data_IF_907211916572
#
_entry.id   IF_907211916572
#
_cell.length_a   1.000
_cell.length_b   1.000
_cell.length_c   1.000
_cell.angle_alpha   90.00
_cell.angle_beta   90.00
_cell.angle_gamma   90.00
#
_symmetry.space_group_name_H-M   'P 1'
#
loop_
_entity.id
_entity.type
_entity.pdbx_description
1 polymer ?
#
# COMPACT_ATOMS: atom_id res chain seq x y z
N UNK A 1 -7.45 17.65 10.47
CA UNK A 1 -5.93 17.52 9.97
C UNK A 1 -6.10 17.36 8.29
N UNK A 2 -4.92 18.44 8.09
CA UNK A 2 -4.59 18.41 6.59
C UNK A 2 -3.87 17.32 6.49
N UNK A 3 -4.27 16.25 5.45
CA UNK A 3 -3.38 14.83 5.27
C UNK A 3 -3.67 13.95 5.72
N UNK A 4 -5.16 14.06 6.16
CA UNK A 4 -5.95 12.41 6.73
C UNK A 4 -6.24 11.63 5.56
N UNK A 5 -5.75 10.32 5.77
CA UNK A 5 -6.42 9.30 4.76
C UNK A 5 -6.95 8.30 5.22
N UNK A 6 -8.25 7.90 5.11
CA UNK A 6 -8.65 6.74 5.63
C UNK A 6 -9.73 6.05 4.68
N UNK A 7 -9.53 4.34 5.28
CA UNK A 7 -10.23 3.62 4.38
C UNK A 7 -11.53 2.95 5.02
N UNK A 8 -12.42 3.19 4.55
CA UNK A 8 -14.10 2.19 5.12
C UNK A 8 -13.65 1.09 4.97
N UNK A 9 -13.06 0.52 3.93
CA UNK A 9 -12.84 -0.69 3.79
C UNK A 9 -11.62 -1.98 4.53
N UNK A 10 -10.61 -1.03 5.39
CA UNK A 10 -9.71 -2.19 5.96
C UNK A 10 -10.04 -1.54 7.25
N UNK A 11 -8.98 -2.19 8.24
CA UNK A 11 -8.85 -1.98 9.42
C UNK A 11 -7.70 -2.25 9.90
N UNK A 12 -7.07 -1.81 10.78
CA UNK A 12 -5.95 -2.31 11.47
C UNK A 12 -4.33 -1.16 11.20
N UNK A 13 -3.49 -1.30 11.91
CA UNK A 13 -2.56 -0.21 11.73
C UNK A 13 -1.51 -0.24 9.88
N UNK A 14 -1.03 0.56 9.95
CA UNK A 14 -0.25 1.07 8.31
C UNK A 14 1.03 0.79 9.18
N UNK A 15 1.87 0.18 8.77
CA UNK A 15 3.57 0.09 9.07
C UNK A 15 4.24 -0.15 8.29
N UNK A 16 3.99 0.32 6.60
CA UNK A 16 4.61 0.87 5.60
C UNK A 16 4.18 1.42 4.67
N UNK A 17 5.29 2.79 4.56
CA UNK A 17 4.46 3.90 3.77
C UNK A 17 5.63 3.82 2.71
N UNK A 18 5.10 3.92 1.37
CA UNK A 18 6.82 4.33 -0.07
C UNK A 18 5.83 5.15 -0.56
N UNK A 19 6.90 6.22 -1.13
CA UNK A 19 6.16 7.01 -1.78
C UNK A 19 6.37 6.40 -3.40
N UNK A 20 5.80 6.04 -4.37
CA UNK A 20 6.52 5.93 -5.95
C UNK A 20 7.17 7.13 -6.19
N UNK A 21 8.24 6.34 -7.04
CA UNK A 21 9.84 7.31 -7.38
C UNK A 21 9.27 8.44 -8.30
N UNK A 22 7.90 7.99 -9.34
CA UNK A 22 8.11 8.97 -10.58
C UNK A 22 6.21 8.62 -11.00
N UNK A 23 5.53 8.39 -9.98
CA UNK A 23 4.21 8.33 -9.81
C UNK A 23 2.93 9.24 -8.98
N UNK A 24 2.36 9.90 -8.63
CA UNK A 24 2.19 10.90 -7.91
C UNK A 24 1.24 10.13 -6.76
N UNK A 25 1.81 9.22 -6.66
CA UNK A 25 0.81 8.11 -5.23
C UNK A 25 1.51 8.14 -3.92
N UNK A 26 1.08 7.57 -2.87
CA UNK A 26 1.78 7.00 -1.73
C UNK A 26 1.65 5.48 -1.57
N UNK A 27 2.07 4.22 -1.36
CA UNK A 27 1.92 2.66 -1.43
C UNK A 27 1.79 2.83 0.84
N UNK A 28 0.46 2.59 1.22
CA UNK A 28 0.27 2.41 2.56
C UNK A 28 -0.34 0.61 2.33
N UNK A 29 0.60 0.27 3.80
CA UNK A 29 0.60 -1.35 3.72
C UNK A 29 0.53 -1.98 5.08
N UNK A 30 -0.12 -2.79 5.74
CA UNK A 30 -0.52 -2.80 6.64
C UNK A 30 -1.44 -3.82 7.26
N UNK A 31 -2.31 -3.73 8.91
CA UNK A 31 -3.17 -4.91 8.58
C UNK A 31 -3.76 -5.04 10.06
N UNK A 32 -5.08 -5.73 10.21
CA UNK A 32 -5.29 -6.68 11.58
C UNK A 32 -5.75 -7.89 11.62
N UNK A 33 -5.32 -8.70 11.57
CA UNK A 33 -5.57 -10.62 11.12
C UNK A 33 -5.30 -10.59 9.46
N UNK A 34 -5.96 -9.68 9.11
CA UNK A 34 -5.38 -9.64 7.52
C UNK A 34 -5.00 -8.42 7.26
N UNK A 35 -4.11 -8.39 6.08
CA UNK A 35 -3.42 -7.06 5.88
C UNK A 35 -4.34 -6.52 4.67
N UNK A 36 -3.62 -5.28 4.21
CA UNK A 36 -4.03 -4.45 2.64
C UNK A 36 -3.03 -3.69 2.76
N UNK A 37 -2.99 -3.76 1.01
CA UNK A 37 -2.19 -2.45 0.56
C UNK A 37 -2.95 -1.37 0.07
N UNK A 38 -2.59 -0.26 0.19
CA UNK A 38 -3.64 0.91 0.08
C UNK A 38 -2.77 1.70 -1.55
N UNK A 39 -3.16 2.28 -2.67
CA UNK A 39 -2.11 3.75 -3.40
C UNK A 39 -3.48 4.83 -2.99
N UNK A 40 -2.91 5.72 -2.25
CA UNK A 40 -3.19 7.15 -1.49
C UNK A 40 -2.49 7.82 -2.20
N UNK A 41 -3.69 9.43 -3.17
CA UNK A 41 -3.64 10.45 -3.95
C UNK A 41 -3.36 11.67 -2.72
N UNK A 42 -2.23 11.63 -2.66
CA UNK A 42 -1.65 12.71 -1.07
C UNK A 42 -2.31 14.50 -1.60
N UNK A 43 -2.33 14.64 -3.35
CA UNK A 43 -3.42 15.77 -3.36
C UNK A 43 -4.81 15.52 -2.69
N UNK A 44 -5.31 14.87 -2.84
CA UNK A 44 -7.11 14.56 -2.87
C UNK A 44 -7.34 14.51 -1.62
N UNK A 45 -6.34 13.40 -0.92
CA UNK A 45 -5.85 12.83 0.51
C UNK A 45 -7.26 11.72 0.70
N UNK A 46 -7.40 10.43 -0.26
CA UNK A 46 -8.30 9.47 -1.01
C UNK A 46 -7.38 8.67 -1.28
N UNK A 47 -7.78 7.28 -1.42
CA UNK A 47 -7.62 6.41 -1.43
C UNK A 47 -7.52 6.01 -3.01
N UNK A 48 -7.25 5.73 -4.02
CA UNK A 48 -7.08 5.02 -5.48
C UNK A 48 -7.47 3.99 -5.61
N UNK A 49 -6.49 3.32 -5.00
CA UNK A 49 -7.41 1.93 -5.01
C UNK A 49 -6.70 1.18 -3.66
N UNK A 50 -7.35 -0.17 -3.40
CA UNK A 50 -7.27 -0.46 -1.80
C UNK A 50 -7.77 -2.24 -2.70
N UNK A 51 -6.64 -2.84 -2.00
CA UNK A 51 -6.58 -4.13 -2.12
C UNK A 51 -6.51 -5.28 -0.98
N UNK A 52 -7.06 -6.40 -0.62
CA UNK A 52 -6.48 -6.99 0.51
C UNK A 52 -5.31 -7.96 0.77
N UNK A 53 -4.16 -7.87 1.59
CA UNK A 53 -3.43 -8.67 1.58
C UNK A 53 -3.55 -10.25 2.04
N UNK A 54 -2.95 -11.20 1.54
CA UNK A 54 -3.29 -12.72 1.96
C UNK A 54 -2.70 -12.85 3.82
N UNK A 55 -1.91 -11.65 4.33
CA UNK A 55 -1.20 -11.59 5.37
C UNK A 55 -1.47 -10.08 5.78
N UNK A 56 -0.93 -10.16 7.40
CA UNK A 56 -0.77 -8.74 7.74
C UNK A 56 0.37 -8.43 7.74
N UNK A 57 0.73 -7.51 6.21
CA UNK A 57 1.96 -6.93 5.88
C UNK A 57 2.85 -5.94 7.08
N UNK A 58 3.99 -6.27 6.97
CA UNK A 58 5.22 -5.22 8.05
C UNK A 58 5.67 -4.58 7.74
N UNK A 59 5.93 -5.29 6.07
CA UNK A 59 7.15 -4.13 4.86
C UNK A 59 6.38 -4.37 3.89
N UNK A 60 6.88 -3.27 2.83
CA UNK A 60 6.89 -3.45 1.41
C UNK A 60 8.31 -3.37 0.77
N UNK A 61 8.91 -3.66 -0.55
CA UNK A 61 9.52 -2.72 -1.40
C UNK A 61 9.24 -3.05 -2.66
N UNK A 62 9.54 -1.56 -3.20
CA UNK A 62 9.47 -1.43 -4.94
C UNK A 62 10.85 -1.92 -5.15
N UNK A 63 10.16 -2.78 -6.63
CA UNK A 63 11.03 -3.01 -7.24
C UNK A 63 12.09 -2.11 -7.98
N UNK A 64 13.21 -2.10 -8.41
CA UNK A 64 14.18 -0.84 -9.08
C UNK A 64 13.49 -0.12 -10.07
N UNK A 65 12.42 -1.06 -11.13
CA UNK A 65 11.38 -0.28 -11.64
C UNK A 65 10.62 0.24 -11.85
N UNK A 66 10.44 0.36 -10.19
CA UNK A 66 8.77 0.44 -9.53
C UNK A 66 7.64 0.04 -10.54
N UNK A 67 7.51 -0.88 -11.03
CA UNK A 67 6.54 -2.08 -11.67
C UNK A 67 6.08 -2.85 -10.79
N UNK A 68 6.54 -3.02 -9.79
CA UNK A 68 5.94 -4.37 -8.50
C UNK A 68 6.55 -3.86 -7.15
N UNK A 69 6.15 -4.35 -6.47
CA UNK A 69 6.19 -4.52 -5.02
C UNK A 69 6.20 -6.04 -4.55
N UNK A 70 7.84 -5.95 -3.61
CA UNK A 70 7.14 -7.63 -2.25
C UNK A 70 6.55 -7.08 -1.49
N UNK A 71 5.83 -7.60 -0.63
CA UNK A 71 5.32 -7.68 0.55
C UNK A 71 5.70 -8.64 1.42
N UNK A 72 6.28 -8.12 2.77
CA UNK A 72 6.40 -9.44 4.22
C UNK A 72 5.66 -9.33 5.32
N UNK A 73 5.15 -10.41 5.61
CA UNK A 73 4.34 -10.33 6.76
C UNK A 73 4.30 -11.25 7.27
N UNK A 74 3.98 -12.23 8.28
CA UNK A 74 3.42 -13.56 9.35
C UNK A 74 3.55 -14.60 7.85
N UNK A 75 4.79 -15.21 8.04
CA UNK A 75 4.93 -16.75 7.57
C UNK A 75 4.67 -16.22 5.94
N UNK A 76 4.94 -14.89 5.51
CA UNK A 76 4.25 -15.36 4.46
C UNK A 76 5.35 -13.83 3.15
N UNK A 77 5.35 -14.00 2.07
CA UNK A 77 5.78 -13.27 1.14
C UNK A 77 4.52 -13.03 -0.11
N UNK A 78 4.61 -12.07 -0.97
CA UNK A 78 3.44 -11.80 -1.90
C UNK A 78 4.18 -11.12 -2.48
N UNK A 79 3.87 -10.84 -3.96
CA UNK A 79 4.10 -9.43 -4.96
C UNK A 79 3.14 -9.19 -5.79
N UNK A 80 2.84 -7.80 -5.90
CA UNK A 80 2.32 -7.14 -6.80
C UNK A 80 2.88 -6.26 -7.75
N UNK A 81 2.04 -6.76 -8.73
CA UNK A 81 2.03 -5.91 -9.83
C UNK A 81 1.70 -4.13 -9.70
N UNK A 82 2.06 -3.02 -10.31
CA UNK A 82 1.22 -1.95 -10.04
C UNK A 82 1.34 -1.49 -11.47
N UNK A 83 0.45 -1.20 -11.86
CA UNK A 83 -0.12 -0.93 -13.08
C UNK A 83 0.04 0.53 -13.14
N UNK A 84 0.89 1.20 -14.45
CA UNK A 84 1.04 2.52 -14.75
C UNK A 84 -0.51 2.90 -15.19
N UNK A 85 -0.73 4.44 -14.64
CA UNK A 85 -1.47 4.97 -14.92
C UNK A 85 -1.38 5.56 -15.99
N UNK A 86 -1.85 5.16 -17.36
CA UNK A 86 -1.72 5.99 -19.00
C UNK A 86 -2.32 7.02 -18.93
#
# INVERSE_FOLDING_TARGET
PSGLFESDSHKGLVESLQYHPSEPYLIAAGGSGKGFLMLLDPLTHKAIHETESPMYVHQIALSQDANSLLAVGHHRTAEWSLLKNS
#
